data_IF_206063741716
#
_entry.id   IF_206063741716
#
_cell.length_a   1.000
_cell.length_b   1.000
_cell.length_c   1.000
_cell.angle_alpha   90.00
_cell.angle_beta   90.00
_cell.angle_gamma   90.00
#
_symmetry.space_group_name_H-M   'P 1'
#
loop_
_entity.id
_entity.type
_entity.pdbx_description
1 polymer ?
#
# COMPACT_ATOMS: atom_id res chain seq x y z
N UNK A 1 18.43 -26.54 -3.04
CA UNK A 1 19.22 -25.51 -2.01
C UNK A 1 18.69 -26.29 -1.00
N UNK A 2 19.81 -25.37 0.48
CA UNK A 2 19.61 -26.11 2.02
C UNK A 2 18.47 -25.36 2.19
N UNK A 3 17.76 -26.23 3.01
CA UNK A 3 15.75 -25.60 3.47
C UNK A 3 16.68 -23.86 4.90
N UNK A 4 17.95 -24.37 5.43
CA UNK A 4 18.42 -23.20 6.19
C UNK A 4 18.63 -22.03 5.52
N UNK A 5 19.25 -22.20 4.74
CA UNK A 5 19.69 -20.63 3.62
C UNK A 5 18.61 -20.06 2.98
N UNK A 6 17.56 -20.92 2.31
CA UNK A 6 15.92 -20.27 2.07
C UNK A 6 15.51 -19.43 3.06
N UNK A 7 15.38 -20.17 4.41
CA UNK A 7 14.75 -19.12 5.89
C UNK A 7 15.91 -18.52 6.35
N UNK A 8 16.66 -18.28 6.09
CA UNK A 8 17.91 -17.04 6.41
C UNK A 8 17.19 -16.33 5.60
N UNK A 9 17.73 -16.17 4.29
CA UNK A 9 17.46 -15.23 3.34
C UNK A 9 15.95 -14.44 3.48
N UNK A 10 14.74 -15.35 3.38
CA UNK A 10 13.51 -14.82 3.81
C UNK A 10 13.19 -13.86 5.10
N UNK A 11 14.36 -14.46 6.00
CA UNK A 11 13.90 -13.85 7.06
C UNK A 11 15.03 -12.07 6.51
N UNK A 12 16.24 -12.46 6.47
CA UNK A 12 16.63 -11.60 5.93
C UNK A 12 16.56 -10.54 4.97
N UNK A 13 15.62 -10.81 4.14
CA UNK A 13 14.38 -9.72 3.35
C UNK A 13 13.31 -9.14 3.95
N UNK A 14 12.52 -9.69 5.06
CA UNK A 14 11.74 -8.85 6.12
C UNK A 14 12.17 -8.30 6.79
N UNK A 15 13.31 -8.11 7.23
CA UNK A 15 14.06 -7.65 8.10
C UNK A 15 14.50 -5.89 7.15
N UNK A 16 15.06 -6.44 6.14
CA UNK A 16 15.77 -5.21 5.71
C UNK A 16 14.61 -4.39 4.86
N UNK A 17 13.53 -5.24 4.56
CA UNK A 17 12.37 -4.17 4.27
C UNK A 17 12.05 -3.25 5.41
N UNK A 18 11.46 -4.31 6.55
CA UNK A 18 10.65 -3.12 7.53
C UNK A 18 11.55 -2.49 7.87
N UNK A 19 13.35 -2.35 8.15
CA UNK A 19 14.10 -1.40 8.51
C UNK A 19 14.02 -0.19 7.37
N UNK A 20 14.33 -0.53 6.05
CA UNK A 20 14.18 0.64 5.19
C UNK A 20 13.12 1.36 5.21
N UNK A 21 11.70 0.74 5.59
CA UNK A 21 10.69 1.34 5.80
C UNK A 21 10.38 2.62 6.83
N UNK A 22 11.04 1.73 8.18
CA UNK A 22 11.31 2.72 9.16
C UNK A 22 12.07 3.96 8.82
N UNK A 23 13.09 4.50 8.38
CA UNK A 23 13.94 5.24 7.90
C UNK A 23 14.12 6.09 6.96
N UNK A 24 13.04 5.50 5.71
CA UNK A 24 12.78 6.47 4.77
C UNK A 24 11.84 7.25 5.43
N UNK A 25 11.56 8.93 5.06
CA UNK A 25 11.37 10.10 5.81
C UNK A 25 9.49 9.49 5.16
N UNK A 26 8.75 10.01 6.02
CA UNK A 26 7.14 10.18 5.68
C UNK A 26 6.84 10.98 4.70
N UNK A 27 5.93 10.49 3.08
CA UNK A 27 5.23 11.59 2.41
C UNK A 27 3.63 11.95 3.03
N UNK A 28 3.48 13.39 2.91
CA UNK A 28 2.76 13.82 3.54
C UNK A 28 1.23 13.95 2.25
N UNK A 29 1.47 13.99 1.34
CA UNK A 29 0.80 14.21 -0.30
C UNK A 29 0.87 13.21 -1.25
N UNK A 30 0.02 12.55 -1.38
CA UNK A 30 -0.04 11.58 -2.96
C UNK A 30 -0.39 12.13 -4.12
N UNK A 31 0.24 12.67 -4.94
CA UNK A 31 -0.28 13.37 -6.30
C UNK A 31 -0.88 12.57 -7.01
N UNK A 32 -0.58 10.98 -7.45
CA UNK A 32 -1.55 10.18 -7.59
C UNK A 32 -2.89 10.08 -7.54
N UNK A 33 -3.35 9.83 -6.25
CA UNK A 33 -4.25 10.23 -5.63
C UNK A 33 -5.54 11.31 -5.13
N UNK A 34 -4.11 12.08 -5.83
CA UNK A 34 -4.64 13.83 -4.80
C UNK A 34 -5.60 13.49 -3.37
N UNK A 35 -4.70 13.16 -2.59
CA UNK A 35 -4.96 13.14 -1.51
C UNK A 35 -3.83 13.24 -0.34
N UNK A 36 -3.89 13.33 1.04
CA UNK A 36 -3.09 13.19 2.13
C UNK A 36 -2.85 12.21 2.31
N UNK A 37 -1.86 11.20 2.58
CA UNK A 37 -1.08 10.32 3.40
C UNK A 37 -1.89 10.74 4.78
N UNK A 38 -2.05 9.26 5.24
CA UNK A 38 -1.79 8.81 6.56
C UNK A 38 -0.82 9.08 7.70
N UNK A 39 -0.40 9.69 8.36
CA UNK A 39 0.06 9.98 9.65
C UNK A 39 0.43 8.61 10.62
N UNK A 40 1.56 8.93 11.09
CA UNK A 40 1.52 7.64 12.50
C UNK A 40 0.13 8.42 13.28
N UNK A 41 -0.51 7.25 13.20
CA UNK A 41 -1.14 7.22 14.63
C UNK A 41 -0.72 7.78 16.13
N UNK A 42 -1.30 8.64 16.88
CA UNK A 42 -1.55 8.82 18.60
C UNK A 42 -1.63 7.47 19.14
N UNK A 43 -1.24 7.34 20.18
CA UNK A 43 -2.05 5.87 20.79
C UNK A 43 -3.00 6.73 21.78
N UNK A 44 -4.18 6.41 21.29
CA UNK A 44 -4.97 7.00 22.68
C UNK A 44 -5.98 5.46 23.09
N UNK A 45 -6.62 5.52 24.46
CA UNK A 45 -6.97 4.91 24.93
C UNK A 45 -8.74 4.38 24.45
N UNK A 46 -9.15 5.10 24.08
CA UNK A 46 -10.48 5.14 23.52
C UNK A 46 -10.16 4.56 21.69
N UNK A 47 -9.13 5.25 21.27
CA UNK A 47 -9.35 4.68 20.15
C UNK A 47 -8.64 3.10 19.70
N UNK A 48 -8.03 2.60 20.67
CA UNK A 48 -7.39 1.43 20.90
C UNK A 48 -8.46 0.31 20.99
N UNK A 49 -9.12 0.58 22.17
CA UNK A 49 -10.33 0.45 22.73
C UNK A 49 -11.70 0.27 21.74
N UNK A 50 -12.21 0.81 20.70
CA UNK A 50 -12.75 1.07 19.87
C UNK A 50 -12.07 0.36 18.22
N UNK A 51 -10.86 0.00 18.18
CA UNK A 51 -10.25 -0.58 16.99
C UNK A 51 -9.39 0.35 16.23
N UNK A 52 -9.79 1.79 16.40
CA UNK A 52 -9.62 2.72 15.35
C UNK A 52 -7.82 3.46 15.32
N UNK A 53 -7.50 2.72 16.41
CA UNK A 53 -6.33 3.05 16.37
C UNK A 53 -5.49 1.78 15.27
N UNK A 54 -5.99 0.58 15.16
CA UNK A 54 -5.24 -0.94 14.74
C UNK A 54 -5.77 -0.23 13.05
N UNK A 55 -7.15 0.10 12.60
CA UNK A 55 -7.42 0.87 11.43
C UNK A 55 -6.69 1.92 10.58
N UNK A 56 -6.33 2.81 11.69
CA UNK A 56 -5.75 4.16 11.27
C UNK A 56 -4.06 3.73 11.31
N UNK A 57 -3.65 2.37 11.87
CA UNK A 57 -2.02 2.37 11.96
C UNK A 57 -1.84 1.13 10.47
N UNK A 58 -2.60 0.53 10.38
CA UNK A 58 -2.82 -0.12 8.97
C UNK A 58 -2.90 0.97 7.72
N UNK A 59 -3.52 2.03 7.57
CA UNK A 59 -3.47 2.74 6.51
C UNK A 59 -2.16 3.32 6.64
N UNK A 60 -2.07 4.10 7.74
CA UNK A 60 -0.18 4.40 7.95
C UNK A 60 0.47 3.90 7.49
N UNK A 61 0.87 2.29 7.41
CA UNK A 61 1.50 1.18 7.23
C UNK A 61 1.28 1.21 5.70
N UNK A 62 0.18 0.82 4.90
CA UNK A 62 -0.41 0.80 3.67
C UNK A 62 0.43 2.32 3.39
N UNK A 63 -0.12 3.27 3.64
CA UNK A 63 0.09 4.57 3.02
C UNK A 63 2.16 5.12 2.79
N UNK A 64 2.19 4.54 3.83
CA UNK A 64 3.98 4.81 4.05
C UNK A 64 4.87 3.43 4.00
N UNK A 65 4.23 2.64 2.88
CA UNK A 65 5.23 1.79 2.79
C UNK A 65 6.01 1.95 1.75
N UNK A 66 7.12 1.36 1.53
CA UNK A 66 8.73 1.35 0.59
C UNK A 66 8.23 0.95 -0.69
N UNK A 67 8.70 2.07 -1.58
CA UNK A 67 8.06 2.00 -3.25
C UNK A 67 6.69 1.90 -3.35
N UNK A 68 5.74 2.68 -2.63
CA UNK A 68 4.55 2.35 -2.29
C UNK A 68 3.66 2.46 -4.09
N UNK A 69 3.90 3.71 -4.58
CA UNK A 69 3.50 3.90 -6.21
C UNK A 69 3.96 3.06 -6.98
N UNK A 70 5.16 2.04 -7.05
CA UNK A 70 5.63 0.95 -7.48
C UNK A 70 4.79 -0.79 -7.46
N UNK A 71 4.40 -0.26 -6.36
CA UNK A 71 3.79 -1.52 -6.06
C UNK A 71 2.21 -1.48 -6.58
N UNK A 72 1.67 -0.46 -6.21
CA UNK A 72 0.48 0.34 -7.15
C UNK A 72 0.10 -0.07 -8.60
N UNK A 73 1.43 0.59 -9.16
CA UNK A 73 1.67 0.29 -10.69
C UNK A 73 1.72 -1.00 -10.93
N UNK A 74 2.64 -1.47 -10.33
CA UNK A 74 2.94 -3.40 -10.53
C UNK A 74 1.45 -3.95 -10.60
N UNK A 75 0.66 -3.79 -9.50
CA UNK A 75 -1.04 -4.43 -9.74
C UNK A 75 -1.55 -4.25 -10.60
N UNK A 76 -1.95 -2.84 -10.78
CA UNK A 76 -2.49 -2.36 -11.99
C UNK A 76 -2.13 -2.85 -13.40
N UNK A 77 -0.89 -3.23 -13.56
CA UNK A 77 -0.23 -3.55 -15.01
C UNK A 77 -0.25 -5.07 -14.94
N UNK A 78 -0.46 -5.79 -13.88
CA UNK A 78 -0.93 -7.29 -13.90
C UNK A 78 -2.48 -7.58 -13.68
N UNK A 79 -3.52 -6.22 -13.55
CA UNK A 79 -4.67 -6.40 -13.39
C UNK A 79 -5.05 -5.96 -14.75
N UNK A 80 -4.22 -5.26 -15.94
CA UNK A 80 -4.52 -5.23 -16.90
C UNK A 80 -4.39 -6.19 -18.19
N UNK A 81 -3.38 -7.19 -17.60
CA UNK A 81 -2.26 -8.11 -18.26
C UNK A 81 -3.63 -9.19 -17.99
N UNK A 82 -3.94 -9.36 -16.87
CA UNK A 82 -5.46 -10.22 -16.75
C UNK A 82 -6.82 -9.55 -17.14
N UNK A 83 -6.89 -8.66 -18.27
CA UNK A 83 -8.15 -8.13 -18.72
C UNK A 83 -9.37 -8.17 -17.68
N UNK A 84 -8.66 -7.81 -16.34
CA UNK A 84 -9.38 -6.57 -15.31
C UNK A 84 -10.60 -5.51 -16.06
N UNK A 85 -11.26 -5.10 -15.82
CA UNK A 85 -12.32 -4.19 -16.24
C UNK A 85 -11.93 -2.73 -15.43
N UNK A 86 -11.80 -2.84 -14.37
CA UNK A 86 -11.64 -2.48 -13.27
C UNK A 86 -10.52 -2.58 -12.26
N UNK A 87 -9.57 -1.31 -11.43
CA UNK A 87 -8.72 -1.91 -10.52
C UNK A 87 -9.55 -1.40 -9.28
N UNK A 88 -10.55 -1.39 -8.95
CA UNK A 88 -11.27 -1.09 -7.85
C UNK A 88 -11.86 0.25 -7.07
N UNK A 89 -11.07 1.06 -8.15
CA UNK A 89 -11.21 2.72 -8.23
C UNK A 89 -12.07 3.22 -9.40
N UNK A 90 -11.49 2.74 -10.76
CA UNK A 90 -11.59 3.25 -12.41
C UNK A 90 -12.09 2.00 -12.92
N UNK A 91 -12.95 1.85 -14.31
CA UNK A 91 -13.05 1.10 -14.93
C UNK A 91 -12.28 2.14 -16.01
N UNK A 92 -11.45 0.59 -16.79
CA UNK A 92 -10.66 0.67 -17.78
C UNK A 92 -11.42 1.07 -19.37
N UNK A 93 -11.36 2.46 -20.30
CA UNK A 93 -12.07 2.50 -21.16
C UNK A 93 -10.88 2.49 -22.63
N UNK A 94 -11.66 2.43 -23.48
CA UNK A 94 -11.05 2.44 -24.64
C UNK A 94 -9.80 3.81 -24.93
N UNK A 95 -8.66 3.97 -26.01
CA UNK A 95 -7.83 4.78 -26.00
C UNK A 95 -7.34 5.51 -24.93
N UNK A 96 -6.77 4.75 -23.55
CA UNK A 96 -6.51 5.43 -22.72
C UNK A 96 -7.54 5.94 -21.90
N UNK A 97 -8.55 5.99 -21.78
CA UNK A 97 -9.62 6.74 -20.85
C UNK A 97 -9.64 5.95 -19.83
N UNK A 98 -10.18 6.63 -18.75
CA UNK A 98 -10.43 5.69 -17.20
C UNK A 98 -11.78 6.90 -17.12
N UNK A 99 -12.78 5.81 -16.19
CA UNK A 99 -13.95 6.20 -16.13
C UNK A 99 -14.40 5.62 -14.06
N UNK A 100 -14.82 6.84 -13.34
CA UNK A 100 -15.30 6.46 -12.41
C UNK A 100 -15.88 5.01 -12.03
N UNK A 101 -15.06 4.54 -10.83
CA UNK A 101 -16.04 3.71 -10.41
C UNK A 101 -17.26 4.07 -9.09
N UNK A 102 -18.39 4.63 -9.65
CA UNK A 102 -19.28 4.95 -9.05
C UNK A 102 -19.40 4.23 -7.84
N UNK A 103 -19.35 4.61 -6.47
CA UNK A 103 -19.31 3.44 -5.52
C UNK A 103 -21.07 3.76 -5.11
N UNK A 104 -21.53 2.54 -5.33
CA UNK A 104 -23.18 2.10 -4.69
C UNK A 104 -22.74 1.37 -3.20
#
# INVERSE_FOLDING_TARGET
MNKKVISIGFMLLLFSVSIINLIIPQRSFSESENRYLQKLPEPDLQDIASGKFTQDFADYTSDQFIARDGWISLKTIAELALLKKDNGRVYFGKQDTLFDAAET
#
